data_IF_774818419209
#
_entry.id   IF_774818419209
#
_cell.length_a   1.000
_cell.length_b   1.000
_cell.length_c   1.000
_cell.angle_alpha   90.00
_cell.angle_beta   90.00
_cell.angle_gamma   90.00
#
_symmetry.space_group_name_H-M   'P 1'
#
loop_
_entity.id
_entity.type
_entity.pdbx_description
1 polymer ?
#
# COMPACT_ATOMS: atom_id res chain seq x y z
N UNK A 1 -14.82 8.31 25.31
CA UNK A 1 -13.63 8.43 24.44
C UNK A 1 -12.64 9.67 24.62
N UNK A 2 -11.36 9.53 24.68
CA UNK A 2 -11.16 11.04 25.13
C UNK A 2 -10.89 11.97 23.92
N UNK A 3 -11.46 13.00 23.60
CA UNK A 3 -12.00 13.82 22.61
C UNK A 3 -10.18 14.57 22.22
N UNK A 4 -9.41 14.62 23.11
CA UNK A 4 -7.57 14.78 22.49
C UNK A 4 -6.78 13.89 21.72
N UNK A 5 -6.78 12.32 22.14
CA UNK A 5 -6.35 11.60 21.47
C UNK A 5 -7.08 11.32 20.60
N UNK A 6 -8.49 11.32 20.23
CA UNK A 6 -9.05 10.91 19.46
C UNK A 6 -9.00 11.88 17.83
N UNK A 7 -8.52 13.30 18.23
CA UNK A 7 -8.24 14.23 17.25
C UNK A 7 -6.43 13.82 16.41
N UNK A 8 -5.77 13.81 17.52
CA UNK A 8 -4.14 13.76 17.21
C UNK A 8 -4.16 11.93 16.61
N UNK A 9 -4.87 11.40 16.70
CA UNK A 9 -4.69 9.91 16.31
C UNK A 9 -5.66 10.03 15.04
N UNK A 10 -6.72 10.61 14.57
CA UNK A 10 -7.12 10.70 13.30
C UNK A 10 -6.44 12.02 12.15
N UNK A 11 -5.40 12.46 12.87
CA UNK A 11 -4.53 13.72 11.85
C UNK A 11 -3.58 12.70 11.49
N UNK A 12 -3.01 11.74 12.20
CA UNK A 12 -1.88 10.52 12.21
C UNK A 12 -2.84 9.71 10.90
N UNK A 13 -3.80 9.16 11.59
CA UNK A 13 -4.72 8.00 10.60
C UNK A 13 -4.68 9.10 8.87
N UNK A 14 -4.98 10.23 9.06
CA UNK A 14 -5.25 10.99 7.68
C UNK A 14 -4.34 11.21 6.70
N UNK A 15 -2.72 11.59 7.54
CA UNK A 15 -1.55 11.59 6.88
C UNK A 15 -0.99 9.86 6.26
N UNK A 16 -1.32 8.78 7.40
CA UNK A 16 -0.73 7.87 6.73
C UNK A 16 -1.63 7.43 5.65
N UNK A 17 -2.48 7.68 5.59
CA UNK A 17 -3.18 7.30 4.18
C UNK A 17 -3.54 7.91 2.87
N UNK A 18 -2.81 9.64 3.68
CA UNK A 18 -2.60 10.60 2.31
C UNK A 18 -1.18 10.36 1.98
N UNK A 19 -0.31 9.75 2.45
CA UNK A 19 0.75 8.91 1.89
C UNK A 19 0.70 7.41 1.48
N UNK A 20 0.05 6.90 1.66
CA UNK A 20 -0.30 5.37 0.96
C UNK A 20 -0.91 5.63 -0.43
N UNK A 21 -2.05 6.47 -0.58
CA UNK A 21 -2.83 7.09 -1.46
C UNK A 21 -2.03 7.84 -2.65
N UNK A 22 -0.71 8.56 -2.52
CA UNK A 22 0.52 8.93 -3.28
C UNK A 22 0.77 8.10 -3.55
N UNK A 23 1.77 6.64 -2.81
CA UNK A 23 2.59 5.80 -3.03
C UNK A 23 2.13 4.81 -4.50
N UNK A 24 0.54 4.43 -3.75
CA UNK A 24 -0.25 3.78 -4.87
C UNK A 24 -0.25 4.33 -6.05
N UNK A 25 -0.35 5.89 -6.36
CA UNK A 25 -1.06 6.58 -7.47
C UNK A 25 0.60 6.29 -8.38
N UNK A 26 1.71 6.80 -8.17
CA UNK A 26 2.90 6.79 -8.36
C UNK A 26 3.00 5.44 -8.72
N UNK A 27 2.93 4.84 -8.06
CA UNK A 27 3.65 2.78 -8.64
C UNK A 27 2.80 3.01 -9.86
N UNK A 28 1.26 3.37 -10.20
CA UNK A 28 0.80 2.98 -11.05
C UNK A 28 0.98 3.44 -12.41
N UNK A 29 1.18 4.94 -11.91
CA UNK A 29 2.00 6.17 -13.30
C UNK A 29 3.48 5.41 -13.60
N UNK A 30 4.06 4.95 -13.20
CA UNK A 30 5.22 4.24 -13.70
C UNK A 30 5.24 2.77 -13.58
N UNK A 31 4.26 1.77 -13.45
CA UNK A 31 3.69 0.68 -14.04
C UNK A 31 3.22 0.87 -15.84
N UNK A 32 2.51 1.93 -15.76
CA UNK A 32 2.16 2.74 -17.36
C UNK A 32 2.97 3.38 -17.62
N UNK A 33 4.20 3.69 -17.54
CA UNK A 33 5.54 4.19 -18.02
C UNK A 33 6.20 3.08 -18.47
N UNK A 34 6.42 1.83 -18.02
CA UNK A 34 7.07 0.45 -18.30
C UNK A 34 6.41 0.01 -19.36
N UNK A 35 4.94 0.09 -19.23
CA UNK A 35 4.06 -0.81 -20.56
C UNK A 35 3.98 -0.15 -21.29
N UNK A 36 4.11 1.60 -21.66
CA UNK A 36 3.74 2.18 -22.70
C UNK A 36 5.41 3.17 -23.13
N UNK A 37 6.20 2.50 -22.37
CA UNK A 37 7.83 3.06 -23.06
C UNK A 37 7.23 4.94 -22.48
N UNK A 38 7.17 5.21 -21.76
CA UNK A 38 6.82 6.99 -21.46
C UNK A 38 8.38 7.51 -21.03
N UNK A 39 8.73 6.71 -20.41
CA UNK A 39 10.10 7.36 -19.77
C UNK A 39 9.65 8.68 -18.92
N UNK A 40 8.82 8.51 -17.67
CA UNK A 40 8.42 9.42 -16.80
C UNK A 40 9.09 9.80 -15.65
N UNK A 41 9.66 10.66 -15.63
CA UNK A 41 10.15 11.13 -14.16
C UNK A 41 9.67 11.42 -13.09
N UNK A 42 9.01 10.50 -12.03
CA UNK A 42 8.26 10.72 -11.05
C UNK A 42 8.62 11.68 -9.99
N UNK A 43 9.63 12.46 -9.88
CA UNK A 43 10.65 13.40 -9.63
C UNK A 43 10.26 14.71 -10.17
N UNK A 44 9.70 14.94 -11.47
CA UNK A 44 9.40 16.01 -12.13
C UNK A 44 7.99 15.87 -12.34
N UNK A 45 7.39 14.83 -11.70
CA UNK A 45 5.22 14.66 -11.95
C UNK A 45 5.11 15.45 -10.22
N UNK A 46 5.61 14.83 -9.28
CA UNK A 46 5.34 15.49 -8.35
C UNK A 46 6.09 17.06 -8.50
N UNK A 47 7.25 17.64 -8.51
CA UNK A 47 7.59 18.72 -9.13
C UNK A 47 6.52 19.37 -9.54
N UNK A 48 5.97 19.34 -10.55
CA UNK A 48 4.72 20.07 -11.50
C UNK A 48 3.83 20.08 -10.20
N UNK A 49 3.45 18.66 -9.89
CA UNK A 49 2.16 18.81 -8.42
C UNK A 49 2.28 19.97 -7.85
N UNK A 50 3.39 20.67 -6.99
CA UNK A 50 3.08 21.38 -5.97
C UNK A 50 2.77 22.99 -7.09
N UNK A 51 3.05 23.29 -7.93
CA UNK A 51 2.98 24.23 -8.67
C UNK A 51 1.12 24.71 -9.30
N UNK A 52 0.04 25.37 -8.36
CA UNK A 52 -1.20 25.92 -8.30
C UNK A 52 -2.32 24.62 -9.09
N UNK A 53 -1.49 23.34 -8.93
CA UNK A 53 -2.53 22.29 -9.14
C UNK A 53 -3.55 21.92 -7.17
N UNK A 54 -4.18 21.85 -7.34
CA UNK A 54 -5.41 21.49 -6.33
C UNK A 54 -4.87 20.61 -4.84
N UNK A 55 -4.40 19.28 -5.48
CA UNK A 55 -3.68 18.46 -4.75
C UNK A 55 -2.27 19.27 -3.77
N UNK A 56 -1.75 20.29 -4.47
CA UNK A 56 -0.30 20.83 -3.53
C UNK A 56 -0.85 20.72 -2.28
N UNK A 57 0.33 20.23 -1.77
CA UNK A 57 0.83 19.98 0.01
C UNK A 57 2.27 19.85 0.35
N UNK A 58 2.54 20.03 1.23
CA UNK A 58 3.65 19.64 2.28
C UNK A 58 4.46 18.85 1.99
N UNK A 59 3.34 17.44 1.89
CA UNK A 59 3.61 16.09 2.06
C UNK A 59 4.33 15.43 0.20
N UNK A 60 4.15 16.37 -0.81
CA UNK A 60 4.39 16.14 -1.97
C UNK A 60 6.04 16.43 -2.08
N UNK A 61 6.81 17.04 -1.41
CA UNK A 61 8.46 17.41 -0.82
C UNK A 61 8.78 16.09 -0.64
N UNK A 62 8.10 15.98 1.11
CA UNK A 62 8.61 14.62 1.39
C UNK A 62 8.59 13.10 0.82
N UNK A 63 7.57 13.12 -0.30
CA UNK A 63 7.49 12.05 -1.37
C UNK A 63 8.68 12.09 -2.39
N UNK A 64 8.98 13.66 -2.94
CA UNK A 64 9.86 13.87 -4.03
C UNK A 64 11.72 13.63 -3.21
N UNK A 65 11.69 13.25 -2.16
CA UNK A 65 13.08 13.58 -1.54
C UNK A 65 13.32 12.21 -1.73
N UNK A 66 12.05 11.19 -0.82
CA UNK A 66 12.06 10.07 -1.07
C UNK A 66 12.35 9.01 -2.67
N UNK A 67 11.82 9.91 -3.23
CA UNK A 67 12.07 9.24 -4.69
C UNK A 67 13.48 9.58 -5.56
N UNK A 68 14.04 10.70 -5.01
CA UNK A 68 15.60 11.02 -5.28
C UNK A 68 16.15 9.96 -4.56
N UNK A 69 15.86 9.52 -3.46
CA UNK A 69 16.72 8.38 -3.00
C UNK A 69 17.55 7.40 -4.20
N UNK A 70 16.50 6.44 -4.86
CA UNK A 70 16.34 5.80 -6.14
C UNK A 70 15.51 6.14 -6.90
N UNK A 71 15.57 6.36 -7.75
CA UNK A 71 15.07 6.43 -9.43
C UNK A 71 14.80 5.64 -9.97
N UNK A 72 15.33 4.12 -9.47
CA UNK A 72 14.40 3.36 -9.74
C UNK A 72 13.26 2.44 -9.11
N UNK A 73 13.08 3.09 -7.38
CA UNK A 73 12.79 2.52 -6.83
C UNK A 73 11.07 3.20 -6.68
N UNK A 74 10.43 2.36 -7.47
CA UNK A 74 9.43 2.80 -8.25
C UNK A 74 8.29 2.66 -6.92
N UNK A 75 8.52 2.02 -5.87
CA UNK A 75 7.65 1.46 -4.54
C UNK A 75 8.34 2.75 -3.23
N UNK A 76 7.43 3.70 -2.84
CA UNK A 76 8.42 4.16 -1.85
C UNK A 76 8.07 3.80 -0.59
N UNK A 77 7.11 2.48 -0.35
CA UNK A 77 7.43 1.94 0.78
C UNK A 77 8.80 0.86 1.45
N UNK A 78 9.91 1.04 -0.45
CA UNK A 78 11.21 0.33 0.40
C UNK A 78 11.97 1.23 0.77
N UNK A 79 11.75 2.44 1.04
CA UNK A 79 12.30 3.20 1.54
C UNK A 79 12.12 3.09 3.09
N UNK A 80 13.18 3.54 3.64
CA UNK A 80 13.57 3.71 5.49
C UNK A 80 12.55 4.94 6.25
N UNK A 81 12.60 5.98 5.26
CA UNK A 81 11.81 7.08 5.48
C UNK A 81 10.14 7.11 5.53
N UNK A 82 9.99 6.67 4.19
CA UNK A 82 8.54 6.04 4.22
C UNK A 82 7.99 5.36 5.53
N UNK A 83 9.04 4.02 5.70
CA UNK A 83 8.22 2.93 6.36
C UNK A 83 8.24 4.07 8.09
N UNK A 84 9.60 4.41 8.32
CA UNK A 84 9.69 4.96 9.65
C UNK A 84 8.20 6.24 9.78
N UNK A 85 8.08 7.31 8.74
CA UNK A 85 6.50 8.08 8.74
C UNK A 85 5.59 7.12 8.95
N UNK A 86 5.15 5.98 7.97
CA UNK A 86 4.01 4.97 8.66
C UNK A 86 3.98 4.00 9.63
N UNK A 87 5.13 3.32 10.35
CA UNK A 87 5.03 3.09 11.20
C UNK A 87 4.78 3.89 12.43
N UNK A 88 5.67 5.24 12.29
CA UNK A 88 5.14 6.28 13.39
C UNK A 88 3.20 6.34 13.86
N UNK A 89 2.31 6.11 12.98
CA UNK A 89 1.23 6.63 12.56
C UNK A 89 0.52 4.93 12.57
N UNK A 90 1.04 4.21 12.69
CA UNK A 90 0.62 2.78 12.53
C UNK A 90 -0.59 2.58 13.42
N UNK A 91 -0.25 2.81 15.10
CA UNK A 91 -1.27 2.58 15.94
C UNK A 91 -2.02 3.31 16.19
N UNK A 92 -1.90 4.97 15.46
CA UNK A 92 -3.07 5.98 14.93
C UNK A 92 -4.25 5.47 14.14
N UNK A 93 -3.95 5.41 13.56
CA UNK A 93 -4.50 4.50 12.01
C UNK A 93 -5.25 3.30 12.51
N UNK A 94 -5.01 2.43 12.94
CA UNK A 94 -5.43 0.80 13.77
C UNK A 94 -6.49 1.48 14.72
N UNK A 95 -6.32 2.44 15.80
CA UNK A 95 -6.80 3.02 16.91
C UNK A 95 -8.37 3.41 16.23
N UNK A 96 -8.07 4.75 15.16
CA UNK A 96 -8.89 5.67 14.89
C UNK A 96 -10.23 4.47 13.64
N UNK A 97 -9.70 3.20 13.02
CA UNK A 97 -10.17 2.71 12.13
C UNK A 97 -11.11 1.17 13.18
N UNK A 98 -10.72 1.16 14.01
CA UNK A 98 -11.73 -0.02 15.22
C UNK A 98 -12.38 0.85 15.84
N UNK A 99 -11.92 1.94 16.29
CA UNK A 99 -12.86 2.99 16.93
C UNK A 99 -14.47 3.43 16.22
N UNK A 100 -13.99 3.42 14.93
CA UNK A 100 -14.99 3.76 13.50
C UNK A 100 -16.38 2.85 14.18
N UNK A 101 -15.51 1.59 13.91
CA UNK A 101 -16.49 0.37 13.51
C UNK A 101 -18.06 0.24 14.99
N UNK A 102 -17.04 0.54 16.35
CA UNK A 102 -18.25 0.87 17.67
C UNK A 102 -19.19 2.10 16.82
N UNK A 103 -19.19 2.85 16.35
CA UNK A 103 -19.67 4.17 16.21
C UNK A 103 -20.44 3.91 14.49
N UNK A 104 -20.44 2.71 13.82
CA UNK A 104 -21.40 2.20 12.89
C UNK A 104 -20.85 3.46 11.80
N UNK A 105 -19.43 4.01 11.87
CA UNK A 105 -19.15 5.24 10.84
C UNK A 105 -18.03 4.55 9.44
N UNK A 106 -18.32 4.47 8.25
CA UNK A 106 -17.50 3.93 7.56
C UNK A 106 -16.38 4.70 6.99
N UNK A 107 -15.30 4.26 7.01
CA UNK A 107 -14.09 5.30 6.97
C UNK A 107 -13.06 4.05 5.79
N UNK A 108 -13.95 3.83 4.28
CA UNK A 108 -13.50 3.37 3.52
C UNK A 108 -12.13 3.51 3.13
N UNK A 109 -11.53 4.92 3.12
CA UNK A 109 -10.02 5.11 2.84
C UNK A 109 -9.34 5.31 4.05
N UNK A 110 -9.45 5.24 4.84
CA UNK A 110 -8.70 4.29 6.30
C UNK A 110 -8.55 3.07 6.11
N UNK A 111 -9.58 2.39 6.30
CA UNK A 111 -9.26 1.23 6.00
C UNK A 111 -8.49 0.29 4.73
N UNK A 112 -8.74 0.67 3.89
CA UNK A 112 -8.15 0.30 2.29
C UNK A 112 -6.69 0.68 2.40
N UNK A 113 -6.33 1.82 3.18
CA UNK A 113 -4.73 2.03 3.19
C UNK A 113 -4.20 1.59 4.51
N UNK A 114 -4.62 1.21 5.36
CA UNK A 114 -4.28 0.50 6.35
C UNK A 114 -3.94 -1.06 5.89
N UNK A 115 -4.85 -1.69 5.34
CA UNK A 115 -5.04 -2.93 4.87
C UNK A 115 -3.86 -3.17 3.46
N UNK A 116 -4.20 -1.74 2.49
CA UNK A 116 -2.98 -2.28 1.68
C UNK A 116 -1.30 -2.10 2.63
N UNK A 117 -1.43 -1.05 3.12
CA UNK A 117 -0.01 -1.15 4.05
C UNK A 117 0.32 -2.53 4.52
N UNK A 118 -0.55 -2.81 5.00
CA UNK A 118 -0.42 -4.46 5.59
C UNK A 118 0.06 -5.57 4.57
N UNK A 119 -0.89 -5.36 3.95
CA UNK A 119 -0.70 -6.29 2.60
C UNK A 119 0.81 -6.51 2.04
N UNK A 120 1.45 -4.82 1.96
CA UNK A 120 3.00 -4.91 1.25
C UNK A 120 3.63 -4.95 1.79
N UNK A 121 3.68 -5.06 3.52
CA UNK A 121 4.75 -5.34 4.62
C UNK A 121 5.12 -6.73 4.66
N UNK A 122 3.66 -7.96 4.62
CA UNK A 122 3.69 -9.38 4.82
C UNK A 122 4.18 -9.67 3.85
N UNK A 123 5.19 -10.66 4.23
CA UNK A 123 5.97 -11.94 3.17
C UNK A 123 5.17 -12.89 2.71
N UNK A 124 3.84 -13.44 3.82
CA UNK A 124 3.25 -14.57 3.07
C UNK A 124 1.85 -14.51 3.66
N UNK A 125 1.46 -13.58 2.41
CA UNK A 125 -0.12 -13.06 2.38
C UNK A 125 -1.16 -14.85 2.26
N UNK A 126 -2.38 -14.75 2.77
CA UNK A 126 -2.94 -15.72 2.08
C UNK A 126 -3.77 -16.17 1.02
N UNK A 127 -3.06 -16.12 -0.01
CA UNK A 127 -2.82 -15.91 -1.77
C UNK A 127 -2.46 -17.37 -1.58
N UNK A 128 -1.76 -17.84 -1.06
CA UNK A 128 -1.17 -19.56 -1.03
C UNK A 128 -2.89 -20.15 -1.10
N UNK A 129 -3.92 -19.89 0.11
CA UNK A 129 -5.16 -20.72 -0.45
C UNK A 129 -5.94 -20.46 -1.14
N UNK A 130 -5.70 -19.13 -1.68
CA UNK A 130 -6.49 -18.99 -3.23
C UNK A 130 -6.22 -19.86 -4.48
N UNK A 131 -4.66 -19.95 -4.52
CA UNK A 131 -3.91 -20.89 -5.09
C UNK A 131 -4.56 -22.01 -4.87
N UNK A 132 -4.35 -23.01 -3.57
CA UNK A 132 -5.17 -24.23 -3.21
C UNK A 132 -6.86 -24.75 -3.46
N UNK A 133 -7.23 -23.27 -3.54
CA UNK A 133 -8.72 -23.62 -4.26
C UNK A 133 -8.89 -23.44 -5.74
N UNK A 134 -8.15 -22.47 -6.50
CA UNK A 134 -7.71 -22.55 -7.94
C UNK A 134 -7.76 -24.00 -8.28
N UNK A 135 -6.11 -24.67 -7.48
CA UNK A 135 -6.67 -25.57 -7.80
C UNK A 135 -7.37 -27.11 -7.79
N UNK A 136 -7.67 -27.09 -7.13
CA UNK A 136 -9.02 -28.24 -6.38
C UNK A 136 -10.18 -27.60 -7.27
N UNK A 137 -11.17 -26.60 -7.21
CA UNK A 137 -11.89 -27.05 -7.92
C UNK A 137 -11.49 -26.84 -9.76
N UNK A 138 -10.16 -26.06 -10.70
CA UNK A 138 -9.77 -26.25 -11.85
C UNK A 138 -8.75 -26.60 -12.56
N UNK A 139 -8.05 -27.46 -11.52
CA UNK A 139 -6.86 -27.94 -12.05
C UNK A 139 -5.67 -26.73 -12.52
N UNK A 140 -5.76 -25.80 -12.04
CA UNK A 140 -5.13 -24.58 -11.95
C UNK A 140 -3.55 -24.36 -11.93
N UNK A 141 -2.79 -25.27 -11.47
CA UNK A 141 -1.80 -25.47 -10.89
C UNK A 141 -1.26 -24.67 -9.46
N UNK A 142 0.10 -24.48 -9.45
CA UNK A 142 0.61 -23.39 -7.98
C UNK A 142 2.35 -23.86 -7.89
N UNK A 143 2.72 -23.34 -7.48
CA UNK A 143 4.41 -23.41 -7.04
C UNK A 143 4.45 -23.18 -5.37
N UNK A 144 5.18 -24.14 -4.89
CA UNK A 144 5.81 -24.05 -3.51
C UNK A 144 7.45 -23.38 -3.86
N UNK A 145 7.12 -22.98 -2.31
CA UNK A 145 8.16 -22.10 -1.14
C UNK A 145 9.82 -23.53 -1.23
N UNK A 146 8.79 -24.44 -1.17
CA UNK A 146 10.58 -25.77 -0.99
C UNK A 146 11.14 -26.57 -2.18
N UNK A 147 10.47 -25.55 -3.06
CA UNK A 147 11.02 -26.13 -4.47
C UNK A 147 10.48 -25.72 -5.59
N UNK A 148 11.48 -25.86 -6.70
CA UNK A 148 11.12 -25.54 -7.98
C UNK A 148 9.93 -26.01 -8.72
N UNK A 149 9.33 -25.60 -9.77
CA UNK A 149 8.52 -26.45 -10.16
C UNK A 149 7.09 -25.68 -10.18
N UNK A 150 6.37 -26.39 -11.26
CA UNK A 150 4.38 -26.18 -11.26
C UNK A 150 3.83 -27.52 -10.47
N UNK A 151 3.14 -27.54 -9.71
CA UNK A 151 2.25 -28.51 -9.14
C UNK A 151 1.14 -28.54 -9.24
N UNK A 152 0.44 -30.07 -9.44
CA UNK A 152 -1.06 -29.71 -9.41
C UNK A 152 -1.45 -31.36 -8.29
N UNK A 153 -2.22 -30.74 -7.73
CA UNK A 153 -2.67 -32.46 -6.26
C UNK A 153 -4.17 -32.63 -6.73
N UNK A 154 -3.98 -33.94 -6.75
CA UNK A 154 -5.21 -34.78 -6.80
C UNK A 154 -6.12 -34.41 -5.17
N UNK A 155 -6.68 -33.57 -5.03
CA UNK A 155 -7.20 -33.01 -3.66
C UNK A 155 -8.77 -34.16 -3.16
N UNK A 156 -9.11 -34.47 -4.26
CA UNK A 156 -10.60 -35.90 -3.68
C UNK A 156 -9.68 -37.06 -3.70
N UNK A 157 -9.00 -37.27 -4.10
CA UNK A 157 -8.18 -38.84 -3.76
C UNK A 157 -7.74 -39.04 -2.64
N UNK A 158 -8.20 -39.19 -1.52
CA UNK A 158 -8.20 -39.74 -0.27
C UNK A 158 -9.09 -40.99 0.22
#
# INVERSE_FOLDING_TARGET
VDKEKVINDLENALLFSVFVSFSQGLWLISEASKAFNYNIDLSEVLRIWKGGCIIRAKILDFLRDIIKENKENVNLLNSEKALSFLMDKIDSIKYITNLTKDFYLPTLVLNSSLDYFLSMIEENLPANLIQAQRDFFGAHTYRRIDKEGIFHTEWEAN
#
